data_IF_367684081308
#
_entry.id   IF_367684081308
#
_cell.length_a   1.000
_cell.length_b   1.000
_cell.length_c   1.000
_cell.angle_alpha   90.00
_cell.angle_beta   90.00
_cell.angle_gamma   90.00
#
_symmetry.space_group_name_H-M   'P 1'
#
loop_
_entity.id
_entity.type
_entity.pdbx_description
1 polymer ?
#
# COMPACT_ATOMS: atom_id res chain seq x y z
N UNK A 1 -9.69 -50.20 68.24
CA UNK A 1 -9.96 -50.46 66.63
C UNK A 1 -9.66 -49.51 65.66
N UNK A 2 -9.10 -50.76 64.71
CA UNK A 2 -8.33 -49.06 63.61
C UNK A 2 -9.07 -48.47 63.27
N UNK A 3 -8.47 -47.23 62.67
CA UNK A 3 -8.72 -46.29 61.23
C UNK A 3 -7.83 -45.71 60.51
N UNK A 4 -7.38 -46.68 59.55
CA UNK A 4 -5.92 -46.15 58.81
C UNK A 4 -6.22 -44.25 58.02
N UNK A 5 -5.64 -43.30 58.25
CA UNK A 5 -5.92 -41.86 57.41
C UNK A 5 -4.90 -42.96 56.43
N UNK A 6 -5.73 -43.47 55.21
CA UNK A 6 -4.78 -43.14 53.75
C UNK A 6 -4.28 -41.78 53.40
N UNK A 7 -2.85 -42.19 53.11
CA UNK A 7 -1.98 -40.92 52.67
C UNK A 7 -2.39 -40.94 50.72
N UNK A 8 -2.33 -40.05 50.42
CA UNK A 8 -3.00 -39.69 48.87
C UNK A 8 -2.20 -38.19 48.39
N UNK A 9 -1.04 -38.52 48.61
CA UNK A 9 -0.33 -36.87 47.64
C UNK A 9 -0.75 -36.77 46.48
N UNK A 10 -1.56 -35.19 46.67
CA UNK A 10 -1.97 -34.53 45.35
C UNK A 10 -0.93 -33.56 44.63
N UNK A 11 -0.05 -34.10 43.59
CA UNK A 11 0.97 -33.80 42.80
C UNK A 11 0.40 -32.45 42.36
N UNK A 12 0.27 -31.45 42.67
CA UNK A 12 0.16 -29.70 42.06
C UNK A 12 1.24 -29.88 41.15
N UNK A 13 1.03 -30.12 39.68
CA UNK A 13 1.21 -29.79 38.70
C UNK A 13 0.84 -28.65 38.29
N UNK A 14 1.36 -27.45 38.71
CA UNK A 14 0.78 -25.90 37.91
C UNK A 14 2.03 -25.48 37.16
N UNK A 15 1.28 -26.38 35.67
CA UNK A 15 2.29 -25.80 34.46
C UNK A 15 1.92 -23.89 34.69
N UNK A 16 2.32 -23.00 34.54
CA UNK A 16 2.15 -21.57 34.45
C UNK A 16 2.42 -21.61 33.02
N UNK A 17 1.00 -21.55 32.33
CA UNK A 17 1.10 -21.23 30.48
C UNK A 17 1.48 -20.04 30.54
N UNK A 18 2.76 -19.42 30.00
CA UNK A 18 2.58 -18.01 29.88
C UNK A 18 2.82 -17.68 28.92
N UNK A 19 1.22 -17.32 28.44
CA UNK A 19 0.72 -17.26 26.94
C UNK A 19 1.17 -15.67 26.72
N UNK A 20 2.05 -15.17 26.36
CA UNK A 20 2.16 -13.93 25.77
C UNK A 20 1.58 -13.69 24.73
N UNK A 21 -0.05 -13.25 25.17
CA UNK A 21 -0.73 -12.58 23.92
C UNK A 21 -0.05 -11.55 23.33
N UNK A 22 0.80 -11.32 22.10
CA UNK A 22 0.65 -10.32 21.51
C UNK A 22 0.03 -9.69 21.07
N UNK A 23 -0.59 -8.59 21.14
CA UNK A 23 -1.44 -7.66 21.41
C UNK A 23 -0.87 -6.98 19.91
N UNK A 24 -1.52 -7.88 18.57
CA UNK A 24 -0.96 -7.01 17.27
C UNK A 24 -1.89 -5.62 17.39
N UNK A 25 -1.37 -4.91 17.74
CA UNK A 25 -2.60 -3.47 17.36
C UNK A 25 -2.72 -3.40 16.34
N UNK A 26 -3.68 -3.69 15.38
CA UNK A 26 -4.07 -3.50 14.22
C UNK A 26 -4.22 -1.72 14.04
N UNK A 27 -3.33 -1.71 13.44
CA UNK A 27 -3.80 -0.05 13.11
C UNK A 27 -3.92 -0.07 11.57
N UNK A 28 -5.27 0.82 12.18
CA UNK A 28 -6.32 0.82 10.46
C UNK A 28 -5.84 1.94 9.46
N UNK A 29 -5.40 1.35 8.53
CA UNK A 29 -4.81 2.23 7.51
C UNK A 29 -6.10 3.15 7.21
N UNK A 30 -5.68 4.63 7.16
CA UNK A 30 -6.29 6.01 6.94
C UNK A 30 -6.36 6.34 5.47
N UNK A 31 -7.06 6.53 4.69
CA UNK A 31 -6.49 6.70 3.14
C UNK A 31 -6.69 8.31 3.22
N UNK A 32 -5.49 8.91 2.26
CA UNK A 32 -5.87 10.33 2.20
C UNK A 32 -6.09 10.42 1.07
N UNK A 33 -6.79 11.83 0.69
CA UNK A 33 -7.32 12.08 -0.91
C UNK A 33 -5.84 12.74 -1.52
N UNK A 34 -5.81 11.95 -3.13
CA UNK A 34 -4.38 12.41 -3.75
C UNK A 34 -5.27 12.80 -5.35
N UNK A 35 -5.00 14.36 -5.67
CA UNK A 35 -4.93 14.60 -7.21
C UNK A 35 -3.49 14.57 -7.89
N UNK A 36 -3.35 14.46 -8.79
CA UNK A 36 -2.37 15.07 -9.69
C UNK A 36 -2.50 15.40 -10.90
N UNK A 37 -1.89 16.25 -11.85
CA UNK A 37 -2.65 16.67 -13.06
C UNK A 37 -1.17 17.22 -13.86
N UNK A 38 -1.20 16.80 -15.02
CA UNK A 38 -0.26 17.64 -15.81
C UNK A 38 -0.67 17.83 -17.21
N UNK A 39 0.07 18.18 -18.12
CA UNK A 39 -0.93 18.35 -19.41
C UNK A 39 -0.65 16.88 -20.20
N UNK A 40 -1.61 16.58 -20.10
CA UNK A 40 -2.45 15.17 -20.77
C UNK A 40 -2.77 13.95 -19.73
N UNK A 41 -2.56 14.36 -18.67
CA UNK A 41 -2.98 13.28 -17.40
C UNK A 41 -3.72 14.07 -16.32
N UNK A 42 -4.32 13.65 -16.11
CA UNK A 42 -5.09 13.47 -14.54
C UNK A 42 -5.60 12.37 -13.96
N UNK A 43 -4.83 12.27 -12.74
CA UNK A 43 -5.33 11.00 -11.64
C UNK A 43 -5.61 11.38 -10.44
N UNK A 44 -7.14 10.71 -10.27
CA UNK A 44 -7.91 11.38 -8.97
C UNK A 44 -8.38 10.32 -8.10
N UNK A 45 -7.69 10.36 -6.86
CA UNK A 45 -7.44 9.02 -6.02
C UNK A 45 -7.59 9.29 -4.71
N UNK A 46 -6.77 8.66 -3.85
CA UNK A 46 -6.30 8.19 -2.52
C UNK A 46 -5.22 7.85 -2.70
N UNK A 47 -4.67 7.76 -1.50
CA UNK A 47 -3.23 6.77 -1.23
C UNK A 47 -3.71 6.30 0.26
N UNK A 48 -2.99 5.27 0.64
CA UNK A 48 -2.94 4.97 1.57
C UNK A 48 -1.52 4.23 2.12
N UNK A 49 -1.25 3.77 3.62
CA UNK A 49 -0.03 2.93 3.39
C UNK A 49 -0.66 1.66 4.34
N UNK A 50 -0.44 0.93 4.10
CA UNK A 50 -1.03 -0.61 4.55
C UNK A 50 -0.17 -1.05 5.99
N UNK A 51 -0.57 -1.63 6.99
CA UNK A 51 -0.02 -2.24 7.78
C UNK A 51 0.54 -3.76 7.67
N UNK A 52 1.28 -4.03 8.18
CA UNK A 52 2.09 -5.43 7.96
C UNK A 52 0.57 -6.30 8.05
N UNK A 53 0.70 -7.44 6.93
CA UNK A 53 -0.01 -8.16 6.90
C UNK A 53 -1.42 -7.83 6.26
N UNK A 54 -1.76 -6.62 5.78
CA UNK A 54 -2.57 -6.09 4.40
C UNK A 54 -2.03 -5.45 3.35
N UNK A 55 -2.28 -6.63 2.18
CA UNK A 55 -1.06 -6.27 0.99
C UNK A 55 0.01 -5.56 0.79
N UNK A 56 1.05 -6.45 1.81
CA UNK A 56 2.14 -6.77 2.08
C UNK A 56 2.51 -5.29 2.49
N UNK A 57 1.47 -4.64 3.36
CA UNK A 57 2.18 -3.48 4.22
C UNK A 57 2.84 -2.33 3.01
N UNK A 58 2.39 -2.36 1.71
CA UNK A 58 2.98 -1.46 0.79
C UNK A 58 1.97 -0.25 0.98
N UNK A 59 2.23 0.87 -0.40
CA UNK A 59 1.74 2.14 -0.45
C UNK A 59 0.56 1.15 -1.61
N UNK A 60 -0.68 1.90 -1.10
CA UNK A 60 -2.05 1.65 -2.33
C UNK A 60 -2.19 2.90 -2.68
N UNK A 61 -2.20 3.19 -3.76
CA UNK A 61 -3.28 4.22 -4.31
C UNK A 61 -4.17 4.13 -5.41
N UNK A 62 -5.52 3.92 -5.01
CA UNK A 62 -6.52 3.33 -5.46
C UNK A 62 -6.92 4.97 -6.17
N UNK A 63 -7.67 4.65 -7.25
CA UNK A 63 -8.32 6.25 -8.12
C UNK A 63 -8.36 6.06 -9.59
N UNK A 64 -9.14 7.04 -10.17
CA UNK A 64 -8.94 7.16 -11.31
C UNK A 64 -7.83 7.86 -12.23
N UNK A 65 -7.73 7.27 -13.13
CA UNK A 65 -6.83 7.97 -14.40
C UNK A 65 -6.70 8.28 -15.50
N UNK A 66 -7.19 9.58 -16.10
CA UNK A 66 -7.65 9.81 -17.09
C UNK A 66 -6.71 10.61 -18.42
N UNK A 67 -6.98 10.55 -19.77
CA UNK A 67 -6.18 10.58 -20.42
C UNK A 67 -7.19 12.19 -20.66
N UNK A 68 -6.35 13.46 -20.53
CA UNK A 68 -7.04 14.54 -20.80
C UNK A 68 -6.70 15.22 -22.24
N UNK A 69 -5.76 15.28 -23.02
CA UNK A 69 -5.31 15.61 -24.16
C UNK A 69 -5.85 14.60 -25.41
N UNK A 70 -5.96 13.44 -25.31
CA UNK A 70 -6.79 12.42 -26.40
C UNK A 70 -5.67 13.07 -27.70
N UNK A 71 -4.55 12.80 -27.61
CA UNK A 71 -3.65 12.96 -28.32
C UNK A 71 -2.56 11.78 -29.17
N UNK A 72 -3.72 10.64 -28.15
CA UNK A 72 -2.52 9.47 -28.99
C UNK A 72 -1.84 9.20 -28.40
N UNK A 73 -1.13 9.71 -27.05
CA UNK A 73 -0.34 9.37 -26.12
C UNK A 73 -0.95 8.05 -25.03
N UNK A 74 -0.21 7.54 -24.27
CA UNK A 74 -0.38 6.55 -23.17
C UNK A 74 -0.28 7.35 -21.92
N UNK A 75 -1.38 7.48 -21.05
CA UNK A 75 -0.96 7.72 -19.36
C UNK A 75 -0.66 6.70 -18.74
N UNK A 76 -0.22 6.90 -17.69
CA UNK A 76 0.36 5.96 -16.70
C UNK A 76 0.58 6.31 -15.02
N UNK A 77 0.32 5.81 -14.52
CA UNK A 77 0.82 5.90 -12.57
C UNK A 77 1.61 4.87 -12.34
N UNK A 78 2.41 5.39 -11.39
CA UNK A 78 3.40 4.58 -10.66
C UNK A 78 3.59 5.19 -9.32
N UNK A 79 4.19 4.42 -8.54
CA UNK A 79 4.59 4.90 -6.87
C UNK A 79 5.77 4.54 -6.84
N UNK A 80 6.60 5.07 -5.46
CA UNK A 80 8.48 4.55 -5.00
C UNK A 80 7.63 4.49 -3.42
N UNK A 81 8.18 3.99 -2.79
CA UNK A 81 8.86 4.50 -1.32
C UNK A 81 10.11 4.91 -1.00
N UNK A 82 10.64 5.53 0.39
CA UNK A 82 11.34 6.06 0.46
C UNK A 82 12.75 4.99 0.13
N UNK A 83 13.86 5.29 -0.01
CA UNK A 83 14.95 4.37 -0.69
C UNK A 83 14.78 3.11 -1.72
N UNK A 84 13.70 3.72 -2.14
CA UNK A 84 12.99 2.78 -3.24
C UNK A 84 12.96 3.41 -4.78
N UNK A 85 13.14 2.99 -6.01
CA UNK A 85 12.94 3.36 -7.48
C UNK A 85 11.27 3.27 -7.38
N UNK A 86 10.49 3.88 -8.32
CA UNK A 86 9.40 3.56 -8.50
C UNK A 86 9.44 2.01 -9.27
N UNK A 87 8.15 1.92 -8.91
CA UNK A 87 7.88 0.29 -9.21
C UNK A 87 7.22 0.31 -10.67
N UNK A 88 6.24 -1.07 -10.68
CA UNK A 88 5.60 -0.64 -11.93
C UNK A 88 4.63 0.44 -12.52
N UNK A 89 4.43 0.45 -13.65
CA UNK A 89 3.42 1.29 -14.72
C UNK A 89 2.30 0.72 -14.69
N UNK A 90 0.91 1.72 -14.06
CA UNK A 90 -0.12 1.20 -14.37
C UNK A 90 -0.44 2.49 -15.18
N UNK A 91 -0.90 1.50 -16.93
CA UNK A 91 -1.47 2.59 -17.81
C UNK A 91 -2.62 2.38 -17.91
N UNK A 92 -3.39 3.52 -18.13
CA UNK A 92 -4.92 3.45 -19.35
C UNK A 92 -4.74 2.67 -20.08
N UNK A 93 -5.97 1.84 -20.24
CA UNK A 93 -5.77 1.02 -21.42
C UNK A 93 -6.14 1.78 -23.17
N UNK A 94 -4.81 2.24 -23.55
CA UNK A 94 -4.95 2.72 -25.15
C UNK A 94 -6.40 3.38 -25.42
N UNK A 95 -6.29 4.62 -25.91
CA UNK A 95 -6.94 5.74 -26.53
C UNK A 95 -8.67 5.48 -26.73
N UNK A 96 -8.94 5.62 -25.11
CA UNK A 96 -10.21 5.92 -24.92
C UNK A 96 -10.32 7.23 -23.99
N UNK A 97 -11.04 8.15 -23.83
CA UNK A 97 -11.05 9.79 -23.49
C UNK A 97 -11.71 9.30 -21.97
N UNK A 98 -11.71 8.00 -21.67
CA UNK A 98 -12.97 7.63 -20.41
C UNK A 98 -11.38 7.42 -19.36
N UNK A 99 -12.10 7.70 -18.25
CA UNK A 99 -11.08 7.63 -16.99
C UNK A 99 -11.22 6.29 -16.57
N UNK A 100 -10.05 5.72 -16.30
CA UNK A 100 -10.02 4.06 -15.71
C UNK A 100 -9.58 4.16 -14.27
N UNK A 101 -10.53 3.64 -13.18
CA UNK A 101 -10.89 3.03 -12.15
C UNK A 101 -10.06 1.97 -11.55
N UNK A 102 -8.85 2.25 -11.58
CA UNK A 102 -8.08 1.03 -10.81
C UNK A 102 -7.47 1.05 -9.33
N UNK A 103 -7.15 -0.35 -8.76
CA UNK A 103 -7.05 -0.12 -7.40
C UNK A 103 -5.28 -0.66 -7.25
N UNK A 104 -4.63 0.03 -7.42
CA UNK A 104 -3.18 0.44 -7.77
C UNK A 104 -2.50 0.32 -6.12
N UNK A 105 -1.11 -0.83 -6.25
CA UNK A 105 -0.65 -0.74 -4.91
C UNK A 105 1.00 -0.69 -6.18
N UNK A 106 1.82 -0.53 -4.52
CA UNK A 106 3.30 -0.44 -5.12
C UNK A 106 3.83 -1.45 -3.58
N UNK A 107 4.36 -2.23 -3.79
CA UNK A 107 4.95 -3.49 -2.80
C UNK A 107 6.54 -3.52 -3.05
N UNK A 108 7.52 -3.05 -2.06
CA UNK A 108 8.82 -3.11 -1.91
C UNK A 108 9.03 -3.64 -0.81
N UNK A 109 9.82 -4.52 0.01
CA UNK A 109 10.14 -5.02 0.69
C UNK A 109 10.61 -4.93 2.17
N UNK A 110 10.95 -3.07 1.59
CA UNK A 110 11.10 -2.29 2.15
C UNK A 110 9.70 -1.54 3.20
N UNK A 111 8.63 -1.71 2.09
CA UNK A 111 7.60 -0.50 2.41
C UNK A 111 7.07 -0.80 3.96
N UNK A 112 7.16 -2.18 4.75
CA UNK A 112 6.83 -2.25 6.08
C UNK A 112 7.65 -1.41 7.18
N UNK A 113 8.46 -0.85 6.62
CA UNK A 113 9.72 -0.17 7.40
C UNK A 113 9.90 1.13 7.04
N UNK A 114 9.37 1.67 6.10
CA UNK A 114 9.26 2.92 5.19
C UNK A 114 8.35 3.75 5.97
N UNK A 115 8.21 5.01 5.84
CA UNK A 115 7.22 6.17 6.68
C UNK A 115 6.90 7.52 5.44
N UNK A 116 7.31 7.29 4.40
CA UNK A 116 7.38 7.97 3.09
C UNK A 116 7.36 7.32 1.34
N UNK A 117 6.28 7.81 0.82
CA UNK A 117 6.11 7.64 -0.77
C UNK A 117 5.82 8.38 -1.25
N UNK A 118 5.90 8.04 -2.39
CA UNK A 118 5.62 9.26 -3.83
C UNK A 118 4.74 8.76 -4.89
N UNK A 119 4.02 8.78 -5.53
CA UNK A 119 3.17 8.97 -6.48
C UNK A 119 3.28 9.78 -7.62
N UNK A 120 2.95 9.11 -8.54
CA UNK A 120 3.51 10.12 -9.94
C UNK A 120 2.28 9.58 -10.80
N UNK A 121 2.07 10.05 -11.89
CA UNK A 121 0.80 10.39 -12.77
C UNK A 121 1.70 10.84 -14.12
N UNK A 122 2.27 10.65 -15.15
CA UNK A 122 2.38 10.47 -16.32
C UNK A 122 1.84 10.43 -17.88
N UNK A 123 1.98 11.48 -18.54
CA UNK A 123 2.10 11.20 -20.29
C UNK A 123 3.40 10.55 -21.11
N UNK A 124 3.40 9.37 -21.30
CA UNK A 124 4.03 8.58 -22.22
C UNK A 124 3.98 9.05 -23.46
N UNK A 125 5.10 9.92 -23.81
CA UNK A 125 5.14 10.51 -25.09
C UNK A 125 6.20 9.89 -26.00
N UNK A 126 6.06 8.54 -25.85
CA UNK A 126 6.96 7.51 -26.67
C UNK A 126 8.39 7.89 -26.44
N UNK A 127 9.11 6.76 -27.46
CA UNK A 127 10.80 6.74 -27.01
C UNK A 127 11.26 7.68 -27.28
N UNK A 128 11.19 8.26 -28.08
CA UNK A 128 12.35 9.81 -28.39
C UNK A 128 11.91 11.28 -27.42
N UNK A 129 11.16 11.28 -26.56
CA UNK A 129 10.35 12.57 -26.06
C UNK A 129 10.63 11.60 -24.27
N UNK A 130 10.84 12.56 -23.51
CA UNK A 130 10.62 12.24 -22.05
C UNK A 130 9.26 12.52 -21.56
N UNK A 131 8.65 11.65 -21.10
CA UNK A 131 7.57 11.79 -20.27
C UNK A 131 7.15 12.48 -19.54
N UNK A 132 5.90 13.62 -20.04
CA UNK A 132 6.00 14.58 -18.87
C UNK A 132 4.82 14.21 -17.59
N UNK A 133 5.64 14.08 -16.48
CA UNK A 133 4.97 13.89 -15.30
C UNK A 133 4.58 14.50 -14.43
N UNK A 134 4.04 14.65 -13.41
CA UNK A 134 3.55 15.14 -12.07
C UNK A 134 3.51 14.36 -10.91
N UNK A 135 4.77 14.64 -10.09
CA UNK A 135 4.98 13.61 -8.37
C UNK A 135 4.11 14.24 -7.69
N UNK A 136 3.30 13.69 -6.76
CA UNK A 136 2.59 14.01 -5.09
C UNK A 136 3.99 14.72 -4.81
N UNK A 137 3.47 15.52 -3.60
CA UNK A 137 4.37 15.84 -2.53
C UNK A 137 4.99 14.61 -1.88
N UNK A 138 5.69 14.62 -0.88
CA UNK A 138 5.86 13.35 -0.11
C UNK A 138 4.36 12.63 0.71
N UNK A 139 4.66 11.23 0.68
CA UNK A 139 2.90 11.12 0.96
C UNK A 139 3.75 10.64 2.47
N UNK A 140 3.17 10.78 3.56
CA UNK A 140 3.33 10.31 4.93
C UNK A 140 2.40 8.81 5.27
N UNK A 141 2.92 8.09 6.03
CA UNK A 141 2.40 6.57 6.85
C UNK A 141 0.96 7.06 7.25
#
# INVERSE_FOLDING_TARGET
MKSLFKRGAFVAVTTAACLAVGTVVAVAATSHPLTLSTTGVKFSGSYVFYASGTNDGGLGYPGNICDTSADGNSVFVHAKVEGYGYGSKTYDKKGNSSCQSENMYSYAPGDLYVNYGWVQACQDRGTLVSDLCKASDKLER
#
